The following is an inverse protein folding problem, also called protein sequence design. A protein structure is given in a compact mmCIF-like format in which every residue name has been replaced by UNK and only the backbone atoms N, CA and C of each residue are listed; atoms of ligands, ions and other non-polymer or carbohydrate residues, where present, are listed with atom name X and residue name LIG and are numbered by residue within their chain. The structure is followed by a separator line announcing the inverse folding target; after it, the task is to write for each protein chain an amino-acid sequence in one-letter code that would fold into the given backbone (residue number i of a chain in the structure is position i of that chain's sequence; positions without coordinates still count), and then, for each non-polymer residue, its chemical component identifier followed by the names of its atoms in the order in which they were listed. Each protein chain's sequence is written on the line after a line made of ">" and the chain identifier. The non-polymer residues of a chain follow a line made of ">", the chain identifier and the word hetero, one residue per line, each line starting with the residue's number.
data_IF_090091622933
#
_entry.id   IF_090091622933
#
_cell.length_a   1.000
_cell.length_b   1.000
_cell.length_c   1.000
_cell.angle_alpha   90.00
_cell.angle_beta   90.00
_cell.angle_gamma   90.00
#
_symmetry.space_group_name_H-M   'P 1'
#
loop_
_entity.id
_entity.type
_entity.pdbx_description
1 polymer ?
#
# COMPACT_ATOMS: atom_id res chain seq x y z
N UNK A 1 5.49 -21.79 25.08
CA UNK A 1 5.89 -21.76 23.66
C UNK A 1 5.84 -20.49 23.47
N UNK A 2 4.44 -19.62 23.66
CA UNK A 2 4.43 -18.37 23.55
C UNK A 2 5.65 -17.16 24.02
N UNK A 3 6.00 -17.22 25.50
CA UNK A 3 6.85 -16.86 25.94
C UNK A 3 8.13 -16.77 25.03
N UNK A 4 9.03 -18.22 24.60
CA UNK A 4 10.05 -18.55 23.95
C UNK A 4 10.01 -17.69 23.37
N UNK A 5 8.78 -17.55 22.17
CA UNK A 5 9.05 -17.09 20.60
C UNK A 5 8.97 -15.24 21.05
N UNK A 6 8.72 -14.55 22.12
CA UNK A 6 8.32 -13.68 22.76
C UNK A 6 10.24 -13.14 23.04
N UNK A 7 10.95 -13.62 23.33
CA UNK A 7 11.64 -13.47 24.23
C UNK A 7 12.71 -13.55 22.76
N UNK A 8 12.61 -14.44 22.23
CA UNK A 8 13.80 -14.94 20.70
C UNK A 8 13.91 -13.35 19.86
N UNK A 9 12.30 -12.89 19.97
CA UNK A 9 11.99 -11.66 19.06
C UNK A 9 12.55 -10.53 19.53
N UNK A 10 12.90 -10.48 20.99
CA UNK A 10 12.96 -9.27 21.67
C UNK A 10 14.67 -9.33 21.92
N UNK A 11 15.17 -10.41 21.98
CA UNK A 11 16.78 -10.64 21.56
C UNK A 11 17.27 -10.30 20.47
N UNK A 12 15.97 -10.51 18.91
CA UNK A 12 16.61 -10.39 17.86
C UNK A 12 16.94 -8.61 17.83
N UNK A 13 15.37 -8.07 18.21
CA UNK A 13 15.01 -6.33 17.67
C UNK A 13 16.78 -5.58 18.82
N UNK A 14 17.17 -6.31 19.93
CA UNK A 14 18.26 -5.75 20.57
C UNK A 14 19.45 -5.97 19.96
N UNK A 15 19.85 -6.92 19.25
CA UNK A 15 20.75 -7.04 18.09
C UNK A 15 21.10 -6.51 17.29
N UNK A 16 19.90 -5.27 16.87
CA UNK A 16 19.97 -4.77 15.99
C UNK A 16 20.37 -3.06 16.21
N UNK A 17 21.66 -3.45 15.58
CA UNK A 17 22.23 -1.88 16.47
C UNK A 17 21.43 -0.55 16.18
N UNK A 18 22.82 0.34 15.34
CA UNK A 18 21.71 1.49 15.31
C UNK A 18 21.11 1.03 13.75
N UNK A 19 19.23 1.42 13.53
CA UNK A 19 18.97 1.50 12.96
C UNK A 19 18.74 2.78 12.27
N UNK A 20 19.66 2.92 11.11
CA UNK A 20 19.64 4.18 10.10
C UNK A 20 18.36 3.70 9.32
N UNK A 21 17.58 4.89 9.45
CA UNK A 21 16.52 4.84 8.70
C UNK A 21 17.21 5.26 7.06
N UNK A 22 16.66 3.85 6.14
CA UNK A 22 17.53 4.10 4.76
C UNK A 22 16.78 4.56 3.97
N UNK A 23 16.75 5.83 3.63
CA UNK A 23 15.96 6.89 3.04
C UNK A 23 16.37 6.87 1.39
N UNK A 24 15.63 5.99 0.41
CA UNK A 24 15.57 6.50 -1.04
C UNK A 24 16.97 6.25 -1.48
N UNK A 25 17.55 5.09 -0.94
CA UNK A 25 19.02 4.07 -1.41
C UNK A 25 18.70 4.07 -3.03
N UNK A 26 19.76 3.90 -3.62
CA UNK A 26 19.41 3.14 -5.35
C UNK A 26 19.91 1.94 -4.65
N UNK A 27 19.00 0.85 -5.24
CA UNK A 27 19.08 -0.86 -4.69
C UNK A 27 18.13 -0.70 -3.60
N UNK A 28 17.62 0.05 -3.10
CA UNK A 28 16.81 -0.07 -2.36
C UNK A 28 15.04 -0.69 -2.63
N UNK A 29 14.38 -2.08 -1.92
CA UNK A 29 13.21 -2.02 -2.07
C UNK A 29 12.19 -1.60 -1.29
N UNK A 30 11.07 -1.03 -1.42
CA UNK A 30 10.47 -0.71 -0.39
C UNK A 30 8.63 -1.19 -0.59
N UNK A 31 8.62 -1.76 0.38
CA UNK A 31 6.99 -2.27 0.66
C UNK A 31 5.65 -0.89 0.90
N UNK A 32 5.01 -0.77 0.51
CA UNK A 32 3.77 0.01 0.78
C UNK A 32 2.70 -0.62 0.82
N UNK A 33 1.82 -0.33 2.26
CA UNK A 33 0.76 -1.34 2.53
C UNK A 33 -0.14 0.06 2.74
N UNK A 34 -1.94 -0.08 1.81
CA UNK A 34 -2.17 1.11 2.14
C UNK A 34 -3.45 -0.24 2.31
N UNK A 35 -4.37 0.49 3.07
CA UNK A 35 -5.98 0.25 3.09
C UNK A 35 -7.18 0.89 4.24
N UNK A 36 -7.92 0.70 3.56
CA UNK A 36 -8.94 1.78 4.17
C UNK A 36 -10.47 1.76 3.97
N UNK A 37 -11.38 2.13 4.22
CA UNK A 37 -12.81 2.59 3.97
C UNK A 37 -12.89 3.14 2.63
N UNK A 38 -13.61 3.16 1.30
CA UNK A 38 -14.08 3.37 0.57
C UNK A 38 -15.29 4.23 1.00
N UNK A 39 -16.27 5.54 0.44
CA UNK A 39 -17.34 5.71 0.70
C UNK A 39 -17.22 6.33 2.34
N UNK A 40 -16.65 6.58 3.01
CA UNK A 40 -16.69 7.42 4.51
C UNK A 40 -15.71 6.21 5.63
N UNK A 41 -15.94 7.31 6.64
CA UNK A 41 -15.51 6.97 8.49
C UNK A 41 -16.83 5.78 8.59
N UNK A 42 -17.78 5.33 7.96
CA UNK A 42 -19.00 4.78 8.54
C UNK A 42 -19.08 3.06 7.76
N UNK A 43 -17.99 2.85 8.43
CA UNK A 43 -17.88 0.87 8.32
C UNK A 43 -19.16 0.18 7.99
N UNK A 44 -20.36 0.56 7.95
CA UNK A 44 -21.61 0.27 7.96
C UNK A 44 -22.99 1.38 8.15
N UNK A 45 -23.56 1.33 7.31
CA UNK A 45 -24.70 1.55 6.56
C UNK A 45 -25.85 0.92 7.04
N UNK A 46 -26.97 1.11 7.21
CA UNK A 46 -27.87 0.34 8.01
C UNK A 46 -28.33 -0.84 7.18
N UNK A 47 -27.94 -0.61 5.98
CA UNK A 47 -27.59 -2.18 5.28
C UNK A 47 -26.69 -2.92 4.85
N UNK A 48 -25.85 -2.65 5.88
CA UNK A 48 -24.52 -3.72 5.90
C UNK A 48 -23.77 -3.80 4.75
N UNK A 49 -23.81 -2.69 4.20
CA UNK A 49 -22.85 -2.40 3.11
C UNK A 49 -21.17 -2.27 3.06
N UNK A 50 -20.40 -3.29 3.31
CA UNK A 50 -18.90 -2.73 3.32
C UNK A 50 -18.03 -2.29 2.25
N UNK A 51 -17.32 -1.37 2.36
CA UNK A 51 -16.54 -1.03 0.91
C UNK A 51 -15.12 -0.79 1.71
N UNK A 52 -14.42 -1.89 1.57
CA UNK A 52 -12.69 -1.94 1.57
C UNK A 52 -12.05 -1.98 0.87
N UNK A 53 -10.87 -0.95 1.00
CA UNK A 53 -10.11 -1.35 -0.23
C UNK A 53 -8.38 -1.67 0.47
N UNK A 54 -7.79 -2.83 0.12
CA UNK A 54 -6.33 -2.98 0.67
C UNK A 54 -5.41 -2.28 -1.18
N UNK A 55 -4.38 -2.48 -0.75
CA UNK A 55 -3.37 -2.18 -1.62
C UNK A 55 -2.06 -2.39 -1.19
N UNK A 56 -1.25 -3.22 -1.80
CA UNK A 56 0.17 -3.45 -1.54
C UNK A 56 1.08 -2.74 -2.59
N UNK A 57 2.09 -2.04 -2.51
CA UNK A 57 2.87 -1.49 -3.75
C UNK A 57 4.38 -2.11 -3.28
N UNK A 58 5.11 -2.28 -4.48
CA UNK A 58 6.56 -2.81 -4.39
C UNK A 58 7.20 -1.92 -4.81
N UNK A 59 7.71 -0.84 -4.15
CA UNK A 59 9.22 0.43 -4.73
C UNK A 59 10.40 -0.61 -4.96
N UNK A 60 10.90 -0.15 -6.06
CA UNK A 60 12.19 0.03 -6.15
C UNK A 60 13.14 1.09 -6.70
N UNK A 61 14.20 1.46 -5.93
CA UNK A 61 14.81 2.55 -6.31
C UNK A 61 16.10 2.51 -7.38
N UNK A 62 16.16 3.15 -8.30
CA UNK A 62 17.39 3.40 -9.12
C UNK A 62 18.52 4.27 -8.74
N UNK A 63 19.14 4.24 -9.14
CA UNK A 63 20.61 4.95 -9.38
C UNK A 63 20.02 6.74 -9.16
N UNK A 64 19.21 7.17 -10.14
CA UNK A 64 18.88 8.74 -10.40
C UNK A 64 17.67 8.60 -9.40
N UNK A 65 17.83 8.16 -8.44
CA UNK A 65 16.40 8.51 -7.44
C UNK A 65 14.94 8.16 -7.95
N UNK A 66 14.75 7.69 -9.37
CA UNK A 66 13.80 7.42 -10.00
C UNK A 66 13.16 6.03 -9.34
N UNK A 67 11.83 5.77 -9.68
CA UNK A 67 11.90 4.53 -8.71
C UNK A 67 10.27 3.61 -9.78
N UNK A 68 10.72 2.65 -9.75
CA UNK A 68 9.10 1.69 -10.00
C UNK A 68 8.87 1.29 -9.00
N UNK A 69 7.52 1.21 -9.49
CA UNK A 69 5.89 1.12 -8.59
C UNK A 69 5.24 -0.22 -8.75
N UNK A 70 4.83 -1.32 -8.31
CA UNK A 70 4.40 -2.07 -8.45
C UNK A 70 3.81 -2.54 -7.83
N UNK A 71 2.14 -2.22 -8.15
CA UNK A 71 1.05 -2.60 -6.80
C UNK A 71 -0.04 -3.24 -7.30
N UNK A 72 -0.71 -4.03 -6.36
CA UNK A 72 -1.80 -4.82 -7.05
C UNK A 72 -3.23 -4.49 -5.15
N UNK A 73 -4.02 -3.98 -6.04
CA UNK A 73 -5.33 -3.17 -5.41
C UNK A 73 -6.31 -4.44 -5.28
N UNK A 74 -7.03 -4.70 -4.07
CA UNK A 74 -7.97 -5.39 -4.01
C UNK A 74 -9.37 -4.41 -3.26
N UNK A 75 -10.56 -4.51 -4.45
CA UNK A 75 -11.47 -3.19 -3.84
C UNK A 75 -12.54 -3.86 -3.74
N UNK A 76 -13.22 -3.87 -2.11
CA UNK A 76 -14.46 -4.46 -2.12
C UNK A 76 -15.35 -3.63 -2.28
N UNK A 77 -17.17 -3.65 -2.72
CA UNK A 77 -17.91 -2.89 -2.56
C UNK A 77 -18.98 -3.12 -2.36
N UNK A 78 -19.94 -3.06 -1.86
CA UNK A 78 -21.07 -3.51 -1.57
C UNK A 78 -21.91 -2.22 -1.88
N UNK A 79 -23.01 -2.79 -3.10
CA UNK A 79 -23.54 -1.41 -4.03
C UNK A 79 -25.55 -2.06 -3.26
N UNK A 80 -26.07 -1.41 -2.65
CA UNK A 80 -27.51 -1.18 -2.40
C UNK A 80 -28.45 -0.92 -3.82
N UNK A 81 -28.65 -1.72 -4.41
CA UNK A 81 -29.53 -1.76 -5.39
C UNK A 81 -30.87 -2.77 -4.80
N UNK A 82 -32.18 -1.80 -4.72
CA UNK A 82 -33.27 -1.96 -4.65
C UNK A 82 -33.02 -2.68 -2.74
N UNK A 83 -33.86 -4.12 -2.92
CA UNK A 83 -33.58 -4.90 -1.68
C UNK A 83 -32.93 -5.99 -1.72
N UNK A 84 -31.69 -5.90 -2.55
CA UNK A 84 -30.87 -6.63 -2.53
C UNK A 84 -29.11 -6.21 -2.24
N UNK A 85 -28.66 -6.51 -2.01
CA UNK A 85 -27.09 -5.84 -1.97
C UNK A 85 -26.34 -6.63 -2.88
N UNK A 86 -25.53 -6.24 -4.17
CA UNK A 86 -24.98 -6.61 -4.83
C UNK A 86 -23.29 -6.56 -4.85
N UNK A 87 -22.69 -7.42 -3.69
CA UNK A 87 -20.96 -7.55 -3.93
C UNK A 87 -20.11 -7.22 -5.15
N UNK A 88 -19.78 -6.24 -5.23
CA UNK A 88 -18.72 -6.15 -6.09
C UNK A 88 -17.55 -6.06 -5.70
N UNK A 89 -16.28 -6.78 -6.27
CA UNK A 89 -14.90 -7.57 -5.68
C UNK A 89 -14.35 -7.10 -7.16
N UNK A 90 -13.34 -5.80 -7.12
CA UNK A 90 -12.52 -5.10 -8.05
C UNK A 90 -11.08 -5.47 -7.45
N UNK A 91 -9.82 -6.18 -8.27
CA UNK A 91 -8.56 -6.82 -8.27
C UNK A 91 -8.13 -5.75 -9.44
N UNK A 92 -7.08 -4.77 -9.08
CA UNK A 92 -5.90 -4.07 -9.99
C UNK A 92 -4.75 -4.43 -9.88
N UNK A 93 -4.16 -4.33 -11.01
CA UNK A 93 -2.85 -4.49 -10.83
C UNK A 93 -2.56 -2.76 -11.28
N UNK A 94 -1.36 -2.29 -10.73
CA UNK A 94 -0.57 -1.35 -10.35
C UNK A 94 0.55 -1.13 -11.49
N UNK A 95 1.69 -0.53 -12.38
CA UNK A 95 2.79 -0.64 -12.81
C UNK A 95 2.56 0.44 -13.04
N UNK A 96 4.06 1.38 -12.34
CA UNK A 96 4.42 2.90 -12.25
C UNK A 96 5.73 3.20 -12.36
N UNK A 97 6.13 4.12 -13.18
CA UNK A 97 7.41 4.74 -12.64
C UNK A 97 7.44 6.50 -12.41
N UNK A 98 8.09 6.64 -11.45
CA UNK A 98 8.33 7.94 -10.50
C UNK A 98 9.60 8.61 -10.64
N UNK A 99 9.26 9.82 -11.18
CA UNK A 99 10.85 10.47 -11.12
C UNK A 99 10.63 11.65 -10.10
N UNK A 100 11.70 11.78 -8.99
CA UNK A 100 11.45 13.27 -8.37
C UNK A 100 11.71 14.19 -8.99
N UNK A 101 11.16 14.90 -8.64
CA UNK A 101 10.91 16.62 -9.42
C UNK A 101 11.92 17.60 -8.51
N UNK A 102 11.90 17.62 -7.34
CA UNK A 102 12.56 18.51 -6.44
C UNK A 102 12.74 18.24 -5.30
N UNK A 103 14.28 18.30 -4.43
CA UNK A 103 14.24 17.60 -3.17
C UNK A 103 15.43 18.63 -2.22
N UNK A 104 14.90 18.99 -1.38
CA UNK A 104 15.82 19.60 -0.62
C UNK A 104 17.12 19.46 -0.24
N UNK A 105 18.50 20.28 -0.11
CA UNK A 105 19.70 19.67 0.42
C UNK A 105 19.95 18.42 1.81
N UNK A 106 18.80 18.65 2.41
CA UNK A 106 19.13 18.01 3.16
C UNK A 106 18.17 16.45 2.88
N UNK A 107 17.41 16.66 1.80
CA UNK A 107 16.22 15.51 1.69
C UNK A 107 15.42 15.03 2.02
N UNK A 108 15.01 16.23 3.55
CA UNK A 108 13.71 16.42 4.33
C UNK A 108 12.50 15.75 3.64
N UNK A 109 12.19 17.04 2.47
CA UNK A 109 11.02 16.96 1.48
C UNK A 109 11.63 16.50 0.09
N UNK A 110 10.50 15.58 -0.44
CA UNK A 110 10.99 14.86 -1.70
C UNK A 110 9.45 15.24 -1.97
N UNK A 111 9.93 16.07 -3.81
CA UNK A 111 8.34 16.19 -4.38
C UNK A 111 8.67 15.27 -5.74
N UNK A 112 7.99 14.14 -6.05
CA UNK A 112 8.25 13.08 -6.94
C UNK A 112 6.99 13.57 -7.72
N UNK A 113 6.61 13.14 -9.40
CA UNK A 113 5.67 13.26 -10.32
C UNK A 113 6.07 11.41 -10.74
N UNK A 114 5.01 11.14 -10.95
CA UNK A 114 5.28 9.78 -12.00
C UNK A 114 3.64 9.25 -12.92
N UNK A 115 4.37 8.64 -13.96
CA UNK A 115 2.92 7.86 -14.87
C UNK A 115 2.51 6.55 -13.95
N UNK A 116 1.58 5.98 -13.72
CA UNK A 116 1.09 4.57 -13.59
C UNK A 116 0.00 4.14 -14.44
N UNK A 117 0.37 3.13 -15.26
CA UNK A 117 -0.62 2.07 -15.70
C UNK A 117 -1.47 1.43 -14.63
N UNK A 118 -2.87 1.60 -14.24
CA UNK A 118 -3.24 0.49 -13.80
C UNK A 118 -4.71 -0.47 -14.30
N UNK A 119 -3.98 -1.62 -14.37
CA UNK A 119 -5.82 -2.55 -14.75
C UNK A 119 -5.90 -3.33 -14.25
N UNK A 120 -7.46 -3.45 -14.33
CA UNK A 120 -8.17 -4.14 -13.38
C UNK A 120 -8.91 -5.18 -13.89
N UNK A 121 -10.03 -5.93 -13.02
CA UNK A 121 -11.30 -6.43 -13.57
C UNK A 121 -12.28 -6.84 -12.36
N UNK A 122 -13.86 -6.38 -12.70
CA UNK A 122 -14.58 -6.71 -11.85
C UNK A 122 -15.01 -7.74 -11.64
N UNK A 123 -15.55 -8.78 -10.06
CA UNK A 123 -16.20 -9.51 -10.44
C UNK A 123 -17.33 -9.32 -9.88
N UNK A 124 -18.40 -9.79 -10.09
CA UNK A 124 -20.34 -9.77 -9.27
C UNK A 124 -20.21 -11.43 -8.77
N UNK A 125 -20.28 -11.41 -8.09
CA UNK A 125 -20.61 -12.72 -7.28
C UNK A 125 -22.39 -13.27 -7.48
#
# INVERSE_FOLDING_TARGET
>A
MKRIVVLSLLVLLSAAGNASAQRCLPGQWSIELAGGSVDGFILSDEHAAHSIFGRIVLNRYNHNQTRWAFGLGYLQKDYPYKTVNLPMAQFTGEVGYVVPLFSNRKRSLVCSSGLSAAGGYETTG
#
